data_IF_236233709044
#
_entry.id   IF_236233709044
#
_cell.length_a   1.000
_cell.length_b   1.000
_cell.length_c   1.000
_cell.angle_alpha   90.00
_cell.angle_beta   90.00
_cell.angle_gamma   90.00
#
_symmetry.space_group_name_H-M   'P 1'
#
loop_
_entity.id
_entity.type
_entity.pdbx_description
1 polymer ?
#
# COMPACT_ATOMS: atom_id res chain seq x y z
N UNK A 1 -4.61 7.26 21.20
CA UNK A 1 -4.68 8.24 20.37
C UNK A 1 -6.20 8.06 18.91
N UNK A 2 -6.77 8.70 18.62
CA UNK A 2 -7.66 8.66 17.51
C UNK A 2 -7.19 8.72 16.44
N UNK A 3 -7.37 7.40 15.71
CA UNK A 3 -6.85 7.47 14.28
C UNK A 3 -7.91 6.99 13.72
N UNK A 4 -7.87 8.04 12.16
CA UNK A 4 -8.63 7.67 11.38
C UNK A 4 -8.24 6.83 10.16
N UNK A 5 -8.44 5.87 9.87
CA UNK A 5 -8.36 4.71 8.57
C UNK A 5 -8.60 5.06 7.74
N UNK A 6 -8.34 5.49 6.44
CA UNK A 6 -9.50 5.61 4.84
C UNK A 6 -8.73 4.53 4.57
N UNK A 7 -9.94 3.79 3.78
CA UNK A 7 -9.97 2.52 2.89
C UNK A 7 -9.56 1.38 3.84
N UNK A 8 -9.78 1.55 4.82
CA UNK A 8 -9.40 0.70 5.85
C UNK A 8 -10.07 -0.87 6.18
N UNK A 9 -11.24 -0.80 4.85
CA UNK A 9 -11.67 -2.55 4.78
C UNK A 9 -10.95 -3.44 3.65
N UNK A 10 -9.78 -2.40 3.05
CA UNK A 10 -9.25 -2.75 1.94
C UNK A 10 -8.22 -3.74 2.14
N UNK A 11 -7.18 -4.25 1.54
CA UNK A 11 -6.05 -5.21 1.48
C UNK A 11 -5.59 -4.31 3.12
N UNK A 12 -4.59 -3.80 2.52
CA UNK A 12 -3.48 -2.47 3.16
C UNK A 12 -4.17 -2.16 4.61
N UNK A 13 -5.08 -1.18 4.58
CA UNK A 13 -5.92 -0.80 5.67
C UNK A 13 -6.55 -1.77 6.18
N UNK A 14 -7.20 -2.45 6.24
CA UNK A 14 -7.33 -3.86 7.46
C UNK A 14 -6.17 -4.18 8.43
N UNK A 15 -5.15 -4.88 7.48
CA UNK A 15 -4.01 -4.82 8.12
C UNK A 15 -3.52 -4.02 8.79
N UNK A 16 -3.86 -2.43 8.62
CA UNK A 16 -3.50 -1.53 9.64
C UNK A 16 -3.97 -1.50 10.95
N UNK A 17 -5.13 -1.76 10.34
CA UNK A 17 -6.90 -1.70 11.64
C UNK A 17 -6.71 -2.33 12.16
N UNK A 18 -6.38 -3.71 12.43
CA UNK A 18 -5.74 -4.26 12.97
C UNK A 18 -4.86 -4.23 14.11
N UNK A 19 -3.36 -4.08 13.69
CA UNK A 19 -2.16 -3.71 14.13
C UNK A 19 -2.68 -2.09 15.27
N UNK A 20 -3.35 -1.29 14.69
CA UNK A 20 -3.57 -0.08 15.57
C UNK A 20 -4.79 -0.39 16.75
N UNK A 21 -5.59 -1.78 16.68
CA UNK A 21 -6.33 -2.08 17.56
C UNK A 21 -5.63 -2.79 18.70
N UNK A 22 -4.68 -3.61 17.60
CA UNK A 22 -4.14 -4.38 18.94
C UNK A 22 -3.13 -3.67 19.83
N UNK A 23 -2.59 -2.64 19.38
CA UNK A 23 -1.84 -1.49 20.03
C UNK A 23 -2.99 -0.52 21.13
N UNK A 24 -4.03 -0.60 20.92
CA UNK A 24 -5.41 0.02 21.93
C UNK A 24 -5.12 1.11 21.60
N UNK A 25 -5.33 1.59 20.21
CA UNK A 25 -5.38 2.60 19.72
C UNK A 25 -6.92 2.74 19.63
N UNK A 26 -7.97 4.14 19.70
CA UNK A 26 -8.80 3.91 19.24
C UNK A 26 -9.54 4.34 17.56
N UNK A 27 -10.07 3.56 16.77
CA UNK A 27 -9.63 3.61 15.15
C UNK A 27 -11.10 4.04 14.53
N UNK A 28 -11.05 5.07 13.66
CA UNK A 28 -12.26 5.38 13.00
C UNK A 28 -11.95 4.87 11.54
N UNK A 29 -12.83 3.95 11.11
CA UNK A 29 -12.61 3.24 9.73
C UNK A 29 -13.37 4.10 8.67
N UNK A 30 -12.96 4.52 7.27
CA UNK A 30 -14.01 5.16 6.32
C UNK A 30 -13.21 4.59 5.13
N UNK A 31 -14.18 3.54 4.48
CA UNK A 31 -14.53 2.81 3.45
C UNK A 31 -15.89 3.03 2.61
N UNK A 32 -15.89 2.83 1.34
CA UNK A 32 -16.83 2.83 0.81
C UNK A 32 -16.78 1.21 0.04
N UNK A 33 -16.44 -0.04 0.30
CA UNK A 33 -16.52 -0.88 -0.39
C UNK A 33 -16.23 -1.31 -1.65
N UNK A 34 -15.71 -0.75 -2.58
CA UNK A 34 -15.25 -0.41 -3.33
C UNK A 34 -13.93 -1.51 -4.00
N UNK A 35 -13.29 -1.67 -3.14
CA UNK A 35 -12.59 -3.28 -3.34
C UNK A 35 -12.35 -4.02 -1.66
N UNK A 36 -12.59 -2.91 -0.26
CA UNK A 36 -12.81 -3.31 0.88
C UNK A 36 -14.05 -4.30 1.02
N UNK A 37 -13.81 -5.34 1.74
CA UNK A 37 -14.33 -6.54 2.43
C UNK A 37 -15.10 -6.04 3.94
N UNK A 38 -16.10 -6.61 4.35
CA UNK A 38 -16.39 -6.30 5.56
C UNK A 38 -15.79 -7.37 6.54
N UNK A 39 -15.96 -8.80 5.40
CA UNK A 39 -15.39 -9.93 6.56
C UNK A 39 -13.98 -9.48 6.83
N UNK A 40 -13.14 -8.19 6.22
CA UNK A 40 -11.69 -8.00 6.52
C UNK A 40 -11.68 -7.43 7.60
N UNK A 41 -12.95 -6.82 8.20
CA UNK A 41 -12.56 -6.39 9.92
C UNK A 41 -13.57 -7.19 10.78
N UNK A 42 -13.96 -8.38 10.75
CA UNK A 42 -15.63 -9.21 11.05
C UNK A 42 -14.34 -9.29 12.40
N UNK A 43 -13.38 -9.67 12.96
CA UNK A 43 -13.17 -9.79 14.08
C UNK A 43 -12.21 -8.96 14.93
N UNK A 44 -12.80 -7.61 14.33
CA UNK A 44 -12.67 -6.69 15.29
C UNK A 44 -13.87 -5.45 15.00
N UNK A 45 -14.70 -5.77 14.56
CA UNK A 45 -15.63 -4.68 14.48
C UNK A 45 -16.21 -4.27 15.40
N UNK A 46 -16.03 -4.96 16.63
CA UNK A 46 -16.60 -4.33 18.35
C UNK A 46 -15.48 -3.37 18.56
N UNK A 47 -14.53 -2.98 18.28
CA UNK A 47 -13.36 -2.06 18.47
C UNK A 47 -13.46 -1.39 17.55
N UNK A 48 -13.63 -1.19 16.48
CA UNK A 48 -14.28 0.28 15.52
C UNK A 48 -14.81 0.69 15.28
N UNK A 49 -14.76 2.27 15.12
CA UNK A 49 -16.12 2.77 14.66
C UNK A 49 -15.62 3.15 13.45
N UNK A 50 -17.01 2.08 12.35
CA UNK A 50 -16.74 1.73 11.26
C UNK A 50 -18.34 3.21 10.76
N UNK A 51 -17.71 3.87 9.28
CA UNK A 51 -18.04 4.68 8.71
C UNK A 51 -18.36 4.11 6.86
N UNK A 52 -19.34 4.49 6.33
CA UNK A 52 -19.02 3.41 5.08
C UNK A 52 -19.31 5.66 4.11
N UNK A 53 -18.45 5.28 3.61
CA UNK A 53 -18.55 6.54 2.64
C UNK A 53 -17.03 6.70 1.71
N UNK A 54 -16.85 7.94 1.21
CA UNK A 54 -15.95 8.14 0.64
C UNK A 54 -15.22 9.24 0.56
N UNK A 55 -13.83 9.53 0.24
CA UNK A 55 -12.83 10.34 0.44
C UNK A 55 -13.23 11.43 -0.42
N UNK A 56 -14.26 11.56 -1.35
CA UNK A 56 -14.27 12.64 -2.11
C UNK A 56 -15.75 13.50 -1.47
N UNK A 57 -16.55 12.72 -0.45
CA UNK A 57 -17.35 13.68 0.61
C UNK A 57 -16.62 14.35 1.70
N UNK A 58 -16.40 15.69 0.58
CA UNK A 58 -16.02 16.73 1.72
C UNK A 58 -16.58 17.34 3.08
N UNK A 59 -17.95 17.06 3.08
CA UNK A 59 -18.55 17.00 4.33
C UNK A 59 -18.71 16.02 5.32
N UNK A 60 -18.24 14.72 4.88
CA UNK A 60 -18.09 13.91 5.76
C UNK A 60 -16.95 13.66 6.04
N UNK A 61 -16.09 13.33 5.44
CA UNK A 61 -14.76 14.25 5.77
C UNK A 61 -14.14 14.70 7.11
N UNK A 62 -14.60 16.45 6.76
CA UNK A 62 -14.76 17.13 7.52
C UNK A 62 -14.93 16.83 8.69
N UNK A 63 -16.47 16.33 8.92
CA UNK A 63 -17.21 15.57 10.40
C UNK A 63 -16.65 15.00 10.99
N UNK A 64 -15.71 13.82 9.85
CA UNK A 64 -15.05 12.55 11.05
C UNK A 64 -13.53 12.79 11.20
N UNK A 65 -13.26 13.87 10.61
CA UNK A 65 -11.77 14.29 10.84
C UNK A 65 -11.85 15.26 12.47
N UNK A 66 -13.05 15.58 12.82
CA UNK A 66 -13.12 16.34 14.33
C UNK A 66 -12.66 15.13 15.25
N UNK A 67 -11.59 15.40 16.09
CA UNK A 67 -11.04 15.43 17.32
C UNK A 67 -9.91 13.97 16.83
N UNK A 68 -9.34 13.79 15.44
CA UNK A 68 -8.50 12.80 15.08
C UNK A 68 -7.41 12.93 15.24
N UNK A 69 -6.58 12.55 15.74
CA UNK A 69 -5.19 13.08 16.45
C UNK A 69 -3.74 12.42 15.22
N UNK A 70 -4.72 11.75 14.02
CA UNK A 70 -3.49 10.99 12.56
C UNK A 70 -4.80 10.53 11.88
N UNK A 71 -4.33 10.67 10.73
CA UNK A 71 -5.30 10.36 9.46
C UNK A 71 -4.40 9.14 8.97
N UNK A 72 -4.56 8.28 8.62
CA UNK A 72 -4.16 6.86 7.83
C UNK A 72 -4.55 6.85 6.40
N UNK A 73 -4.26 7.24 5.46
CA UNK A 73 -4.93 7.74 4.53
C UNK A 73 -4.85 6.93 3.04
N UNK A 74 -5.43 5.35 3.29
CA UNK A 74 -5.37 4.29 2.67
C UNK A 74 -6.24 3.77 1.16
N UNK A 75 -7.20 4.94 1.15
CA UNK A 75 -8.14 4.59 0.32
C UNK A 75 -7.27 5.37 -1.24
N UNK A 76 -7.69 4.49 -2.13
CA UNK A 76 -7.22 5.13 -3.69
C UNK A 76 -7.81 4.38 -4.60
N UNK A 77 -8.00 4.47 -5.60
CA UNK A 77 -7.65 3.71 -6.66
C UNK A 77 -6.22 2.78 -7.17
N UNK A 78 -6.56 1.77 -6.37
CA UNK A 78 -4.77 1.73 -6.29
C UNK A 78 -4.07 0.33 -7.12
N UNK A 79 -4.94 0.69 -8.83
CA UNK A 79 -4.04 0.11 -9.95
C UNK A 79 -4.23 0.56 -11.15
N UNK A 80 -2.94 -0.11 -12.23
CA UNK A 80 -2.93 1.13 -13.25
C UNK A 80 -4.45 0.43 -14.19
N UNK A 81 -4.78 -0.70 -13.98
CA UNK A 81 -6.60 -0.94 -15.36
C UNK A 81 -7.35 -0.17 -14.61
N UNK A 82 -7.32 0.50 -13.47
CA UNK A 82 -8.11 1.35 -13.27
C UNK A 82 -8.07 2.45 -13.31
N UNK A 83 -7.36 3.42 -14.18
CA UNK A 83 -6.90 4.43 -15.05
C UNK A 83 -7.27 4.17 -16.65
N UNK A 84 -8.24 3.37 -17.24
CA UNK A 84 -8.50 3.22 -18.73
C UNK A 84 -9.41 4.10 -19.22
N UNK A 85 -9.13 4.69 -20.18
CA UNK A 85 -9.82 5.92 -20.45
C UNK A 85 -11.19 5.75 -19.87
N UNK A 86 -12.09 5.54 -19.91
CA UNK A 86 -13.56 5.55 -19.12
C UNK A 86 -13.36 5.45 -17.71
N UNK A 87 -12.33 4.80 -16.82
CA UNK A 87 -12.07 5.00 -15.82
C UNK A 87 -11.26 6.23 -14.87
N UNK A 88 -10.38 6.48 -15.83
CA UNK A 88 -9.25 8.03 -15.71
C UNK A 88 -10.22 9.04 -15.10
N UNK A 89 -10.95 9.61 -15.37
CA UNK A 89 -11.64 10.53 -14.46
C UNK A 89 -12.37 10.35 -12.62
N UNK A 90 -12.66 9.28 -12.78
CA UNK A 90 -13.24 8.76 -11.63
C UNK A 90 -12.24 8.27 -10.61
N UNK A 91 -10.76 8.07 -11.04
CA UNK A 91 -9.72 7.58 -10.70
C UNK A 91 -8.59 8.43 -10.07
N UNK A 92 -8.69 9.85 -10.81
CA UNK A 92 -8.23 11.12 -10.32
C UNK A 92 -9.01 11.44 -9.93
N UNK A 93 -10.05 11.82 -9.33
CA UNK A 93 -11.19 11.79 -8.62
C UNK A 93 -10.80 11.89 -6.93
N UNK A 94 -10.98 10.35 -7.05
CA UNK A 94 -10.64 9.62 -5.91
C UNK A 94 -9.43 9.96 -5.52
N UNK A 95 -8.26 9.97 -5.98
CA UNK A 95 -6.88 9.76 -5.67
C UNK A 95 -6.44 11.65 -5.33
N UNK A 96 -6.59 12.36 -6.20
CA UNK A 96 -5.99 13.33 -6.35
C UNK A 96 -6.79 14.60 -5.63
N UNK A 97 -8.53 14.72 -5.85
CA UNK A 97 -9.20 15.11 -5.44
C UNK A 97 -9.69 14.98 -3.59
N UNK A 98 -10.19 13.60 -3.52
CA UNK A 98 -10.03 13.22 -2.54
C UNK A 98 -8.90 12.92 -1.47
N UNK A 99 -7.86 12.83 -2.00
CA UNK A 99 -6.45 13.21 -0.84
C UNK A 99 -6.37 14.65 -0.58
N UNK A 100 -6.66 15.61 -1.36
CA UNK A 100 -6.87 16.90 -1.10
C UNK A 100 -7.61 17.56 -0.26
N UNK A 101 -8.79 16.74 -0.28
CA UNK A 101 -9.83 17.03 1.02
C UNK A 101 -9.60 16.44 2.05
N UNK A 102 -8.67 15.12 2.02
CA UNK A 102 -8.51 15.11 3.37
C UNK A 102 -6.95 15.98 3.75
N UNK A 103 -6.10 16.32 3.16
CA UNK A 103 -5.23 16.85 3.55
C UNK A 103 -5.82 18.80 4.39
N UNK A 104 -6.78 18.77 3.39
CA UNK A 104 -7.89 20.63 4.01
C UNK A 104 -8.29 20.20 5.36
N UNK A 105 -9.17 18.72 5.32
CA UNK A 105 -9.27 18.48 6.28
C UNK A 105 -8.68 18.75 7.98
N UNK A 106 -7.58 18.05 7.35
CA UNK A 106 -6.56 17.97 8.29
C UNK A 106 -6.54 19.00 8.82
N UNK A 107 -5.79 20.17 8.10
CA UNK A 107 -5.45 21.66 8.88
C UNK A 107 -6.78 21.98 9.32
N UNK A 108 -7.97 21.63 8.30
CA UNK A 108 -8.80 22.83 9.20
C UNK A 108 -9.48 21.92 10.67
N UNK A 109 -9.05 20.63 10.89
CA UNK A 109 -9.56 20.02 12.44
C UNK A 109 -8.82 19.84 13.32
N UNK A 110 -6.66 20.57 13.36
CA UNK A 110 -5.94 20.56 13.30
C UNK A 110 -5.75 18.87 13.99
N UNK A 111 -5.50 18.03 12.80
CA UNK A 111 -4.96 17.26 12.74
C UNK A 111 -3.42 17.05 12.99
N UNK A 112 -3.01 16.56 13.73
CA UNK A 112 -1.20 16.35 13.65
C UNK A 112 -0.47 15.89 12.71
N UNK A 113 -0.90 15.01 12.05
CA UNK A 113 -0.05 14.08 10.94
C UNK A 113 -1.13 13.41 10.15
N UNK A 114 -0.90 13.18 8.86
CA UNK A 114 -0.75 12.66 7.75
C UNK A 114 0.12 11.15 7.45
N UNK A 115 -0.26 10.21 7.10
CA UNK A 115 0.59 9.31 7.07
C UNK A 115 -0.33 8.45 5.47
N UNK A 116 0.38 8.54 4.44
CA UNK A 116 -0.64 8.50 3.02
C UNK A 116 0.08 7.11 2.09
N UNK A 117 -0.45 6.15 1.38
CA UNK A 117 0.01 5.69 0.23
C UNK A 117 0.47 5.94 -0.72
N UNK A 118 1.63 5.96 -0.64
CA UNK A 118 2.35 6.02 -2.21
C UNK A 118 2.68 4.57 -3.03
N UNK A 119 3.62 4.90 -3.95
CA UNK A 119 3.84 3.74 -4.73
C UNK A 119 5.58 3.65 -5.63
N UNK A 120 5.75 2.61 -5.22
CA UNK A 120 6.94 2.20 -6.02
C UNK A 120 6.82 2.24 -7.55
N UNK A 121 5.65 2.45 -8.12
CA UNK A 121 5.18 2.66 -9.19
C UNK A 121 5.93 3.81 -9.77
N UNK A 122 6.43 4.67 -9.26
CA UNK A 122 6.72 6.09 -9.22
C UNK A 122 7.96 6.08 -10.09
N UNK A 123 8.81 5.20 -9.52
CA UNK A 123 10.16 4.73 -10.25
C UNK A 123 10.70 4.43 -11.60
N UNK A 124 9.46 3.88 -12.02
CA UNK A 124 9.38 3.22 -13.69
C UNK A 124 10.50 2.40 -13.91
N UNK A 125 11.30 2.48 -14.97
CA UNK A 125 12.43 1.28 -15.07
C UNK A 125 13.68 2.01 -14.57
N UNK A 126 13.72 3.22 -13.32
CA UNK A 126 14.97 3.14 -12.95
C UNK A 126 15.86 2.14 -12.20
N UNK A 127 17.26 2.34 -12.52
CA UNK A 127 18.12 1.09 -11.80
C UNK A 127 18.01 1.14 -10.29
N UNK A 128 17.74 0.07 -10.26
CA UNK A 128 17.69 0.04 -8.47
C UNK A 128 19.45 -0.52 -8.27
N UNK A 129 19.59 0.04 -6.94
CA UNK A 129 18.30 0.43 -5.92
C UNK A 129 17.74 1.57 -5.88
N UNK A 130 16.30 1.38 -6.13
CA UNK A 130 15.44 2.57 -5.66
C UNK A 130 15.36 3.68 -4.64
N UNK A 131 15.81 4.90 -4.99
CA UNK A 131 16.10 6.02 -3.78
C UNK A 131 14.91 6.94 -4.11
N UNK A 132 14.66 7.44 -2.90
CA UNK A 132 13.88 8.80 -2.57
C UNK A 132 14.00 10.14 -3.35
N UNK A 133 15.46 9.94 -3.27
CA UNK A 133 16.15 11.40 -4.18
C UNK A 133 15.81 11.32 -5.53
N UNK A 134 15.51 10.07 -6.21
CA UNK A 134 16.33 9.71 -7.57
C UNK A 134 14.77 11.03 -8.45
N UNK A 135 15.35 11.02 -9.72
CA UNK A 135 14.34 12.27 -10.64
C UNK A 135 13.43 10.88 -10.73
N UNK A 136 12.40 10.68 -11.35
CA UNK A 136 11.34 10.12 -11.30
C UNK A 136 10.50 10.80 -12.64
N UNK A 137 10.23 9.66 -13.43
CA UNK A 137 8.97 9.60 -14.38
C UNK A 137 7.97 8.61 -14.29
N UNK A 138 6.72 9.06 -13.76
CA UNK A 138 5.51 8.08 -13.44
C UNK A 138 5.39 7.57 -14.88
N UNK A 139 5.31 5.93 -15.45
CA UNK A 139 5.13 5.51 -16.15
C UNK A 139 3.66 5.66 -16.91
N UNK A 140 2.33 5.68 -15.70
CA UNK A 140 1.28 5.03 -15.92
C UNK A 140 0.46 6.54 -15.01
N UNK A 141 -0.55 6.72 -15.40
CA UNK A 141 -1.89 7.72 -14.89
C UNK A 141 -1.73 7.42 -13.40
N UNK A 142 -1.82 5.95 -12.56
CA UNK A 142 -1.62 5.79 -11.34
C UNK A 142 -0.79 6.18 -10.27
N UNK A 143 0.40 5.65 -11.13
CA UNK A 143 1.61 6.42 -10.15
C UNK A 143 2.26 8.09 -10.69
N UNK A 144 1.78 8.69 -12.13
CA UNK A 144 1.23 10.05 -11.87
C UNK A 144 0.46 10.57 -10.55
N UNK A 145 -0.83 10.09 -10.27
CA UNK A 145 -1.35 10.33 -9.23
C UNK A 145 -0.55 10.55 -7.84
N UNK A 146 0.06 9.55 -7.66
CA UNK A 146 0.73 9.42 -6.55
C UNK A 146 1.80 9.75 -6.33
N UNK A 147 2.33 10.94 -7.32
CA UNK A 147 3.47 11.53 -7.20
C UNK A 147 2.90 13.05 -6.84
N UNK A 148 1.95 13.34 -7.73
CA UNK A 148 0.69 14.27 -7.50
C UNK A 148 0.81 14.72 -5.89
N UNK A 149 0.17 13.35 -5.31
CA UNK A 149 -0.10 13.38 -3.94
C UNK A 149 1.49 14.04 -2.69
N UNK A 150 1.92 12.94 -3.82
CA UNK A 150 3.72 13.67 -2.82
C UNK A 150 3.88 14.70 -2.83
N UNK A 151 3.51 15.73 -3.89
CA UNK A 151 3.59 16.86 -4.10
C UNK A 151 3.07 17.92 -3.00
N UNK A 152 1.50 17.79 -3.06
CA UNK A 152 0.48 17.78 -2.34
C UNK A 152 0.82 17.75 -0.84
N UNK A 153 1.16 17.29 -0.37
CA UNK A 153 1.80 16.39 1.02
C UNK A 153 2.72 17.83 1.44
N UNK A 154 4.02 17.43 0.59
CA UNK A 154 4.69 18.49 0.83
C UNK A 154 4.51 20.28 1.26
N UNK A 155 3.13 20.80 0.46
CA UNK A 155 2.87 21.97 0.14
C UNK A 155 2.31 21.88 1.06
N UNK A 156 0.94 21.07 1.72
CA UNK A 156 0.76 21.48 2.82
C UNK A 156 1.64 21.35 4.18
N UNK A 157 2.69 20.84 3.90
CA UNK A 157 3.50 20.55 5.18
C UNK A 157 4.64 21.81 5.52
N UNK A 158 4.73 21.95 4.23
CA UNK A 158 5.60 23.86 4.30
C UNK A 158 4.53 24.97 4.48
N UNK A 159 3.65 25.16 4.08
CA UNK A 159 2.64 26.27 3.95
C UNK A 159 1.89 26.13 5.29
N UNK A 160 1.26 24.79 5.54
CA UNK A 160 0.27 24.51 7.06
C UNK A 160 1.02 24.37 8.17
N UNK A 161 1.90 23.96 8.35
CA UNK A 161 2.88 23.19 9.20
C UNK A 161 2.18 21.55 9.73
N UNK A 162 1.56 21.10 8.75
CA UNK A 162 0.69 19.78 8.96
C UNK A 162 1.88 18.51 8.83
N UNK A 163 2.19 17.98 9.35
CA UNK A 163 2.93 16.53 9.51
C UNK A 163 2.42 15.67 8.37
N UNK A 164 3.29 15.43 7.32
CA UNK A 164 3.12 14.62 6.18
C UNK A 164 3.92 13.17 5.89
N UNK A 165 3.49 11.97 5.89
CA UNK A 165 4.62 11.36 5.49
C UNK A 165 4.31 10.36 4.43
N UNK A 166 4.68 9.85 3.34
CA UNK A 166 4.08 9.56 2.16
C UNK A 166 5.14 7.63 2.13
N UNK A 167 4.51 7.01 2.07
CA UNK A 167 5.52 5.49 1.82
C UNK A 167 4.83 5.03 0.47
N UNK A 168 6.26 5.21 -0.34
CA UNK A 168 6.42 4.20 -1.65
C UNK A 168 6.71 2.95 -1.47
N UNK A 169 5.39 2.59 -1.27
CA UNK A 169 4.73 0.96 -1.19
C UNK A 169 5.90 -0.05 -2.55
N UNK A 170 6.66 -0.97 -1.65
CA UNK A 170 7.15 -2.77 -2.59
C UNK A 170 5.85 -3.27 -3.22
N UNK A 171 6.29 -4.23 -3.71
CA UNK A 171 5.31 -5.01 -3.96
C UNK A 171 4.73 -6.09 -2.79
N UNK A 172 4.04 -5.39 -1.75
CA UNK A 172 3.18 -5.65 -1.01
C UNK A 172 2.40 -6.67 -1.45
N UNK A 173 2.35 -8.29 -0.30
CA UNK A 173 1.19 -9.27 -0.16
C UNK A 173 1.10 -9.73 1.10
N UNK A 174 -0.27 -10.52 1.50
CA UNK A 174 -0.50 -10.69 2.47
C UNK A 174 -2.09 -11.17 2.93
N UNK A 175 -2.49 -11.17 3.97
CA UNK A 175 -3.93 -11.67 4.20
C UNK A 175 -4.88 -10.26 3.90
N UNK A 176 -6.21 -10.73 3.24
CA UNK A 176 -6.96 -9.58 2.91
C UNK A 176 -6.86 -9.17 1.59
N UNK A 177 -6.33 -9.98 0.64
CA UNK A 177 -6.27 -9.32 -0.91
C UNK A 177 -6.75 -10.01 -1.79
N UNK A 178 -8.06 -10.59 -0.87
CA UNK A 178 -9.44 -11.13 -1.87
C UNK A 178 -9.83 -10.41 -2.67
N UNK A 179 -10.36 -9.67 -1.98
CA UNK A 179 -10.84 -7.91 -2.66
C UNK A 179 -10.46 -7.51 -4.06
N UNK A 180 -8.99 -7.68 -3.80
CA UNK A 180 -8.28 -7.30 -5.45
C UNK A 180 -8.45 -7.98 -6.61
N UNK A 181 -8.94 -9.24 -6.57
CA UNK A 181 -8.81 -10.39 -7.37
C UNK A 181 -7.90 -10.38 -8.58
N UNK A 182 -8.40 -9.86 -9.60
CA UNK A 182 -6.82 -9.63 -10.84
C UNK A 182 -6.15 -8.91 -10.64
N UNK A 183 -6.21 -7.98 -9.79
CA UNK A 183 -5.40 -6.79 -9.37
C UNK A 183 -4.64 -7.37 -7.98
N UNK A 184 -4.41 -8.47 -7.32
CA UNK A 184 -3.82 -8.64 -6.24
C UNK A 184 -2.09 -9.20 -6.52
N UNK A 185 -1.50 -8.97 -6.08
CA UNK A 185 0.13 -9.45 -6.05
C UNK A 185 0.25 -10.52 -6.56
N UNK A 186 1.47 -10.64 -7.17
CA UNK A 186 2.22 -11.58 -8.14
C UNK A 186 2.30 -12.94 -7.82
N UNK A 187 2.87 -12.97 -6.16
CA UNK A 187 2.69 -14.05 -4.78
C UNK A 187 0.78 -14.60 -4.48
N UNK A 188 0.38 -13.28 -4.29
CA UNK A 188 -1.40 -14.17 -4.19
C UNK A 188 -1.54 -14.70 -5.41
N UNK A 189 -1.53 -14.17 -6.36
CA UNK A 189 -2.34 -14.91 -7.82
C UNK A 189 -1.58 -16.20 -8.07
N UNK A 190 -0.49 -16.29 -7.54
CA UNK A 190 0.57 -17.67 -8.08
C UNK A 190 -0.06 -18.47 -6.90
N UNK A 191 -0.03 -18.27 -5.56
CA UNK A 191 -0.65 -18.69 -4.69
C UNK A 191 -1.63 -19.59 -4.85
N UNK A 192 -2.82 -18.57 -5.47
CA UNK A 192 -3.91 -18.84 -5.91
C UNK A 192 -3.81 -19.79 -7.01
N UNK A 193 -3.79 -19.70 -7.75
CA UNK A 193 -3.24 -21.00 -8.70
C UNK A 193 -3.15 -21.93 -8.48
N UNK A 194 -1.85 -21.85 -7.83
CA UNK A 194 -0.50 -23.03 -7.61
C UNK A 194 -1.64 -24.36 -6.21
N UNK A 195 -2.26 -23.14 -5.66
CA UNK A 195 -3.50 -24.08 -4.61
C UNK A 195 -4.83 -24.70 -5.05
N UNK A 196 -4.93 -24.54 -6.47
CA UNK A 196 -6.10 -24.90 -7.35
C UNK A 196 -5.18 -25.89 -8.15
N UNK A 197 -3.82 -26.62 -7.95
CA UNK A 197 -3.42 -27.32 -8.94
C UNK A 197 -2.76 -26.50 -10.46
N UNK A 198 -2.92 -25.77 -10.92
CA UNK A 198 -2.86 -24.83 -11.66
C UNK A 198 -1.72 -24.22 -11.59
N UNK A 199 -0.94 -23.92 -13.00
CA UNK A 199 0.45 -23.54 -13.28
C UNK A 199 0.07 -22.27 -13.19
N UNK A 200 1.29 -21.15 -12.84
CA UNK A 200 1.27 -19.76 -12.98
C UNK A 200 1.63 -19.57 -14.42
N UNK A 201 0.93 -18.24 -14.39
CA UNK A 201 1.31 -17.35 -16.08
C UNK A 201 2.35 -16.85 -15.46
N UNK A 202 3.54 -17.04 -16.26
CA UNK A 202 5.08 -15.56 -16.20
C UNK A 202 4.74 -15.32 -17.56
N UNK A 203 4.99 -13.78 -17.54
CA UNK A 203 5.39 -13.00 -18.62
C UNK A 203 6.58 -13.08 -19.13
N UNK A 204 7.02 -13.03 -20.18
CA UNK A 204 8.59 -13.13 -20.16
C UNK A 204 8.98 -14.56 -19.39
N UNK A 205 10.59 -14.09 -19.14
CA UNK A 205 11.47 -15.83 -18.80
C UNK A 205 11.62 -15.48 -17.46
N UNK A 206 10.48 -15.04 -16.55
CA UNK A 206 11.15 -15.04 -15.13
C UNK A 206 11.84 -13.93 -14.50
N UNK A 207 13.35 -13.74 -15.11
CA UNK A 207 14.18 -12.88 -14.47
C UNK A 207 13.57 -11.51 -14.08
N UNK A 208 12.28 -10.92 -14.30
CA UNK A 208 11.77 -9.53 -13.84
C UNK A 208 11.82 -9.84 -12.15
N UNK A 209 12.67 -9.01 -11.74
CA UNK A 209 12.40 -8.78 -10.33
C UNK A 209 11.38 -8.05 -9.25
N UNK A 210 10.94 -8.51 -8.00
CA UNK A 210 10.37 -7.61 -6.96
C UNK A 210 11.44 -7.47 -5.69
N UNK A 211 10.63 -6.52 -4.71
CA UNK A 211 10.76 -6.52 -3.40
C UNK A 211 9.35 -6.56 -2.93
N UNK A 212 9.80 -8.05 -2.55
CA UNK A 212 8.14 -8.17 -1.94
C UNK A 212 8.18 -7.92 -0.29
N UNK A 213 6.98 -7.46 0.03
CA UNK A 213 7.22 -6.81 1.62
C UNK A 213 5.85 -7.57 1.86
N UNK A 214 5.65 -7.64 2.86
CA UNK A 214 4.90 -8.13 4.00
C UNK A 214 3.63 -7.82 4.66
N UNK A 215 2.30 -7.70 4.53
CA UNK A 215 1.62 -6.55 4.84
C UNK A 215 1.70 -6.62 6.07
N UNK A 216 2.10 -7.42 7.28
CA UNK A 216 2.28 -7.07 8.52
C UNK A 216 3.20 -6.00 8.92
N UNK A 217 4.43 -6.67 7.94
CA UNK A 217 5.59 -4.76 7.93
C UNK A 217 5.21 -3.99 7.52
N UNK A 218 4.11 -3.62 6.47
CA UNK A 218 3.48 -2.39 5.79
C UNK A 218 2.88 -1.70 7.18
N UNK A 219 1.75 -2.50 7.97
CA UNK A 219 0.96 -2.26 9.02
C UNK A 219 2.07 -1.46 10.11
N UNK A 220 3.04 -2.16 10.54
CA UNK A 220 3.73 -1.91 12.02
C UNK A 220 4.77 -0.93 10.85
N UNK A 221 4.94 -0.57 10.05
CA UNK A 221 5.82 0.59 9.27
C UNK A 221 4.79 2.23 9.43
N UNK A 222 4.00 1.81 9.49
CA UNK A 222 2.28 2.75 9.40
C UNK A 222 1.85 3.29 10.99
N UNK A 223 2.33 2.29 11.85
CA UNK A 223 2.07 2.18 12.98
C UNK A 223 3.44 3.07 13.43
N UNK A 224 4.67 2.72 13.02
CA UNK A 224 5.55 3.68 13.41
C UNK A 224 5.59 4.70 12.88
N UNK A 225 5.33 5.40 12.47
CA UNK A 225 5.07 6.76 11.55
C UNK A 225 3.74 7.27 12.74
N UNK A 226 2.76 6.64 12.52
CA UNK A 226 1.45 6.61 13.56
C UNK A 226 2.19 7.44 14.94
N UNK A 227 2.82 6.60 15.50
CA UNK A 227 3.60 6.84 16.80
C UNK A 227 4.59 7.42 17.32
N UNK A 228 5.22 7.90 16.12
CA UNK A 228 6.69 9.02 16.05
C UNK A 228 6.56 9.83 16.94
N UNK A 229 7.57 10.46 17.42
CA UNK A 229 7.96 11.35 18.03
C UNK A 229 8.69 12.34 17.54
N UNK A 230 8.88 11.89 16.82
CA UNK A 230 9.41 12.97 15.57
C UNK A 230 8.92 13.80 14.75
N UNK A 231 9.42 14.90 14.42
CA UNK A 231 8.42 15.46 13.34
C UNK A 231 8.73 14.87 12.20
N UNK A 232 7.94 14.85 11.53
CA UNK A 232 7.28 14.14 9.83
C UNK A 232 6.73 15.10 9.15
N UNK A 233 7.75 15.58 8.41
CA UNK A 233 7.20 16.74 7.59
C UNK A 233 7.33 16.91 6.33
N UNK A 234 6.55 16.49 5.16
CA UNK A 234 7.03 16.22 3.71
C UNK A 234 7.69 14.90 3.58
N UNK A 235 8.20 13.98 3.98
CA UNK A 235 8.89 12.33 4.13
C UNK A 235 8.48 11.94 3.67
N UNK A 236 8.86 11.41 2.62
CA UNK A 236 8.42 10.47 1.48
C UNK A 236 9.71 9.19 1.71
N UNK A 237 9.15 8.12 2.12
CA UNK A 237 9.80 6.86 2.63
C UNK A 237 9.64 5.61 1.63
N UNK A 238 10.86 4.94 0.98
CA UNK A 238 10.52 3.41 0.76
C UNK A 238 10.16 2.28 1.69
N UNK A 239 9.25 1.52 1.48
CA UNK A 239 8.57 0.41 2.34
C UNK A 239 8.55 -1.19 1.98
N UNK A 240 9.92 -1.49 1.51
CA UNK A 240 10.53 -2.87 1.71
C UNK A 240 11.49 -3.09 2.22
N UNK A 241 11.95 -4.61 1.84
CA UNK A 241 12.56 -5.52 2.38
C UNK A 241 13.95 -5.01 2.33
N UNK A 242 14.27 -4.04 0.81
CA UNK A 242 15.58 -4.45 -0.21
C UNK A 242 16.20 -5.66 -0.60
N UNK A 243 15.30 -6.35 -1.03
CA UNK A 243 15.75 -7.76 -1.61
C UNK A 243 14.96 -8.20 -2.89
N UNK A 244 15.72 -7.82 -4.27
CA UNK A 244 15.08 -8.42 -5.40
C UNK A 244 15.05 -10.47 -5.51
N UNK A 245 13.90 -10.81 -5.46
CA UNK A 245 13.24 -11.89 -5.39
C UNK A 245 13.01 -11.86 -6.98
N UNK A 246 13.60 -12.74 -8.18
CA UNK A 246 12.95 -13.16 -9.19
C UNK A 246 11.25 -13.74 -9.11
N UNK A 247 10.38 -13.88 -10.34
CA UNK A 247 9.48 -14.47 -10.32
C UNK A 247 9.83 -16.10 -10.38
N UNK A 248 10.72 -16.24 -10.98
CA UNK A 248 11.33 -18.19 -10.92
C UNK A 248 11.61 -18.60 -9.50
N UNK A 249 12.27 -17.55 -8.85
CA UNK A 249 13.00 -17.65 -7.23
C UNK A 249 11.63 -18.03 -6.25
N UNK A 250 10.39 -17.06 -6.81
CA UNK A 250 9.26 -16.87 -6.59
C UNK A 250 8.63 -18.54 -6.84
N UNK A 251 8.46 -19.03 -7.75
CA UNK A 251 8.02 -20.10 -7.93
C UNK A 251 8.58 -21.12 -7.29
N UNK A 252 9.77 -21.03 -7.03
CA UNK A 252 10.55 -22.30 -6.37
C UNK A 252 10.19 -22.17 -4.87
N UNK A 253 9.98 -20.80 -4.15
CA UNK A 253 9.66 -20.87 -2.74
C UNK A 253 8.32 -21.12 -2.96
N UNK A 254 6.75 -20.97 -3.77
CA UNK A 254 5.47 -21.41 -3.38
C UNK A 254 5.70 -22.89 -3.17
N UNK A 255 6.50 -23.55 -4.63
CA UNK A 255 6.41 -24.86 -4.30
C UNK A 255 7.10 -25.50 -2.80
N UNK A 256 7.83 -24.51 -2.25
CA UNK A 256 7.92 -25.45 -1.18
C UNK A 256 7.42 -25.01 -0.15
N UNK A 257 6.84 -24.09 -0.12
CA UNK A 257 5.72 -23.75 1.03
C UNK A 257 4.68 -24.50 0.66
N UNK A 258 3.98 -24.76 -0.28
CA UNK A 258 2.80 -26.11 -0.41
C UNK A 258 3.08 -27.47 -0.43
N UNK A 259 4.51 -27.62 -0.64
CA UNK A 259 5.14 -29.11 -0.84
C UNK A 259 5.05 -29.62 -2.53
N UNK A 260 4.41 -28.76 -3.02
CA UNK A 260 4.39 -29.03 -4.97
C UNK A 260 5.93 -29.09 -5.19
N UNK A 261 5.56 -29.15 -6.73
CA UNK A 261 6.25 -29.03 -7.84
C UNK A 261 5.79 -28.76 -9.13
N UNK A 262 4.99 -27.71 -8.95
CA UNK A 262 3.88 -27.22 -10.06
C UNK A 262 5.19 -26.30 -11.13
N UNK A 263 5.49 -26.79 -12.36
CA UNK A 263 5.78 -25.37 -13.07
C UNK A 263 5.06 -24.30 -13.78
N UNK A 264 5.97 -23.37 -14.00
CA UNK A 264 4.96 -22.16 -14.27
C UNK A 264 5.12 -22.34 -16.20
N UNK A 265 3.59 -21.38 -16.97
CA UNK A 265 3.55 -21.52 -18.28
C UNK A 265 4.28 -20.42 -18.67
N UNK A 266 5.61 -19.96 -19.21
CA UNK A 266 6.19 -18.61 -19.74
C UNK A 266 5.28 -18.34 -20.96
N UNK A 267 4.69 -17.36 -21.21
CA UNK A 267 4.16 -16.26 -22.54
C UNK A 267 4.49 -15.10 -22.30
N UNK A 268 4.61 -14.63 -24.06
CA UNK A 268 5.00 -13.77 -24.25
C UNK A 268 4.46 -12.24 -23.38
N UNK A 269 5.49 -11.47 -23.28
CA UNK A 269 5.19 -10.49 -22.42
C UNK A 269 3.94 -9.30 -23.64
N UNK A 270 2.91 -9.00 -22.85
CA UNK A 270 2.21 -8.35 -23.47
C UNK A 270 2.10 -6.82 -23.89
N UNK A 271 2.74 -6.54 -22.26
CA UNK A 271 2.68 -5.10 -21.91
C UNK A 271 4.32 -4.36 -22.20
N UNK A 272 3.83 -3.24 -22.69
CA UNK A 272 4.74 -2.02 -22.93
C UNK A 272 5.16 -1.32 -21.94
N UNK A 273 6.36 -1.27 -22.03
CA UNK A 273 6.72 -0.32 -20.75
C UNK A 273 6.91 -0.96 -19.12
N UNK A 274 6.86 -2.38 -19.19
CA UNK A 274 7.23 -3.48 -18.18
C UNK A 274 8.14 -2.86 -17.23
N UNK A 275 7.90 -2.99 -16.10
CA UNK A 275 8.58 -2.91 -15.17
C UNK A 275 9.76 -4.16 -14.93
N UNK A 276 10.73 -4.02 -15.38
CA UNK A 276 12.09 -5.26 -14.60
C UNK A 276 11.94 -5.33 -13.79
N UNK A 277 12.70 -4.78 -13.23
CA UNK A 277 13.56 -4.92 -12.15
C UNK A 277 12.76 -3.77 -10.55
N UNK A 278 12.84 -4.45 -9.41
CA UNK A 278 12.65 -3.38 -8.23
C UNK A 278 13.44 -4.23 -7.23
N UNK A 279 13.71 -3.09 -6.35
CA UNK A 279 14.84 -3.54 -5.06
C UNK A 279 14.82 -1.23 -4.30
N UNK A 280 14.23 -1.69 -3.33
CA UNK A 280 14.18 -0.24 -2.14
C UNK A 280 16.00 -0.16 -1.89
N UNK A 281 16.02 0.83 -1.93
CA UNK A 281 16.92 1.80 -0.73
C UNK A 281 16.30 1.61 0.37
N UNK A 282 16.54 1.16 1.34
CA UNK A 282 15.59 1.10 2.85
C UNK A 282 16.51 2.25 3.71
N UNK A 283 17.65 2.47 3.42
CA UNK A 283 18.77 3.50 4.33
C UNK A 283 17.60 4.68 4.79
N UNK A 284 17.10 5.46 4.07
CA UNK A 284 16.30 6.47 4.43
C UNK A 284 15.05 5.95 5.82
N UNK A 285 14.48 5.09 4.93
CA UNK A 285 13.33 4.71 6.07
C UNK A 285 14.12 4.11 7.25
N UNK A 286 15.10 3.38 7.51
CA UNK A 286 15.67 3.13 8.75
C UNK A 286 16.25 4.10 9.66
N UNK A 287 16.95 5.07 9.12
CA UNK A 287 17.51 6.30 9.34
C UNK A 287 15.86 7.04 9.79
N UNK A 288 15.13 7.60 9.18
CA UNK A 288 14.02 8.41 9.58
C UNK A 288 12.97 7.53 10.99
N UNK A 289 12.63 6.47 10.87
CA UNK A 289 11.78 5.57 11.59
C UNK A 289 12.74 4.56 12.09
N UNK A 290 13.63 3.94 12.43
CA UNK A 290 14.46 2.71 12.62
C UNK A 290 13.57 1.70 12.34
N UNK A 291 12.44 1.83 11.23
CA UNK A 291 12.19 0.28 10.30
C UNK A 291 13.16 -0.74 9.45
N UNK A 292 13.15 -1.70 9.43
CA UNK A 292 13.13 -2.73 9.21
C UNK A 292 12.11 -3.74 9.15
N UNK A 293 11.89 -4.54 7.36
CA UNK A 293 11.21 -5.57 7.43
C UNK A 293 11.58 -6.39 8.53
N UNK A 294 10.67 -7.41 9.16
CA UNK A 294 10.72 -9.02 10.23
C UNK A 294 10.48 -9.27 9.51
N UNK A 295 10.15 -10.02 8.28
CA UNK A 295 9.41 -10.74 7.60
C UNK A 295 9.94 -11.10 6.51
N UNK A 296 10.81 -12.21 6.10
CA UNK A 296 11.51 -12.84 4.63
C UNK A 296 10.21 -12.90 3.90
N UNK A 297 10.16 -13.34 2.33
CA UNK A 297 9.22 -14.13 1.87
C UNK A 297 8.64 -15.75 2.10
N UNK A 298 9.56 -16.19 2.38
CA UNK A 298 9.24 -17.21 3.11
C UNK A 298 8.33 -17.60 4.57
N UNK A 299 8.88 -16.71 5.22
CA UNK A 299 8.55 -16.45 6.66
C UNK A 299 6.79 -15.99 6.80
N UNK A 300 6.62 -14.89 5.67
CA UNK A 300 5.18 -14.49 5.14
C UNK A 300 4.36 -15.13 4.07
N UNK A 301 5.15 -15.99 3.63
CA UNK A 301 4.37 -17.01 2.71
C UNK A 301 3.69 -18.12 4.10
N UNK A 302 4.83 -18.31 5.02
CA UNK A 302 4.45 -19.77 5.90
C UNK A 302 3.39 -18.60 7.31
N UNK A 303 3.37 -17.66 7.15
CA UNK A 303 2.01 -17.09 8.04
C UNK A 303 0.62 -17.26 7.18
N UNK A 304 0.38 -16.87 6.29
CA UNK A 304 -0.69 -16.79 5.12
C UNK A 304 -1.05 -18.09 5.47
N UNK A 305 -0.10 -19.44 4.72
CA UNK A 305 -0.76 -20.38 4.72
C UNK A 305 -1.44 -21.08 6.38
N UNK A 306 -0.98 -20.76 7.35
CA UNK A 306 -1.63 -20.88 8.45
C UNK A 306 -2.72 -21.03 9.14
N UNK A 307 -3.45 -19.60 8.42
CA UNK A 307 -4.16 -18.56 8.71
C UNK A 307 -5.51 -18.68 7.31
#
# INVERSE_FOLDING_TARGET
MRVLVTGGAGFIGSNIVETLVERGHEVIVLDNFFMGKKENLQEISDKIEFVEGSITDENLINKITKDVDVICNQAAASSSPMFSLDGLRSAVNVNVDGFNIILKSAVENNVKRVVYASTSSIYGNNPPPLREDMKVIPPNFYAATKLMNEYSAALFSQNHGLETVGFRYMSIYGRHEEGKTIYANLVTQFLWMMQKGKRPIIYGDGKQTRDFVYSKDVARANLMAIESKKKLSGEVLNIGIGKATSLNQLIVLLNKALGEKIKPKYVRMPVKNYIKTQRADIKKTKKVLHFSAKYSLEEGLKDILKN
#
